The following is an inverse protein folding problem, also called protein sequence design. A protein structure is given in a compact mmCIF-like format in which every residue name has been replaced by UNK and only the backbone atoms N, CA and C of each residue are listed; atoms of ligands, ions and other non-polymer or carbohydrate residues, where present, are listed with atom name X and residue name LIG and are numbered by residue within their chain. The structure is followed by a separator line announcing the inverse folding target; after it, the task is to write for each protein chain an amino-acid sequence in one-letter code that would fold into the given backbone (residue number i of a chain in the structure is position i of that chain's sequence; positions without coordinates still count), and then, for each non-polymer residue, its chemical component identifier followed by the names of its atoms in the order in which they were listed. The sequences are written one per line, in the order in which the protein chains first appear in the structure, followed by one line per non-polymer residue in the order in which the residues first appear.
data_IF_716323490176
#
_entry.id   IF_716323490176
#
_cell.length_a   1.000
_cell.length_b   1.000
_cell.length_c   1.000
_cell.angle_alpha   90.00
_cell.angle_beta   90.00
_cell.angle_gamma   90.00
#
_symmetry.space_group_name_H-M   'P 1'
#
loop_
_entity.id
_entity.type
_entity.pdbx_description
1 polymer ?
#
# COMPACT_ATOMS: atom_id res chain seq x y z
N UNK A 1 -8.11 -26.31 -5.80
CA UNK A 1 -7.65 -24.94 -5.43
C UNK A 1 -6.63 -25.02 -6.58
N UNK A 2 -6.33 -24.34 -7.87
CA UNK A 2 -5.27 -24.46 -8.52
C UNK A 2 -4.84 -23.86 -8.65
N UNK A 3 -3.71 -23.96 -7.83
CA UNK A 3 -2.69 -22.51 -6.95
C UNK A 3 -1.78 -22.84 -8.02
N UNK A 4 -1.64 -23.88 -9.19
CA UNK A 4 -0.75 -23.79 -10.54
C UNK A 4 -0.97 -23.14 -11.48
N UNK A 5 -2.21 -22.26 -11.13
CA UNK A 5 -2.22 -21.22 -12.53
C UNK A 5 -2.27 -19.35 -11.66
N UNK A 6 -1.97 -19.65 -10.36
CA UNK A 6 -1.91 -18.25 -9.88
C UNK A 6 -0.32 -17.42 -10.34
N UNK A 7 0.58 -18.05 -10.86
CA UNK A 7 1.79 -17.29 -11.59
C UNK A 7 1.23 -16.72 -12.89
N UNK A 8 0.65 -17.48 -14.12
CA UNK A 8 0.34 -17.02 -15.18
C UNK A 8 -1.22 -15.62 -14.47
N UNK A 9 -1.74 -16.03 -14.22
CA UNK A 9 -2.88 -14.77 -13.37
C UNK A 9 -2.18 -13.82 -12.88
N UNK A 10 -0.69 -13.57 -12.35
CA UNK A 10 -0.32 -12.61 -11.47
C UNK A 10 0.60 -11.70 -13.07
N UNK A 11 1.06 -12.77 -13.60
CA UNK A 11 2.24 -12.39 -14.75
C UNK A 11 1.55 -11.28 -15.57
N UNK A 12 0.38 -12.18 -15.83
CA UNK A 12 -0.53 -11.48 -16.95
C UNK A 12 -1.23 -9.71 -16.25
N UNK A 13 -1.48 -10.08 -14.96
CA UNK A 13 -2.09 -8.33 -14.31
C UNK A 13 -1.01 -7.80 -14.38
N UNK A 14 -0.09 -7.88 -13.78
CA UNK A 14 1.38 -6.97 -13.91
C UNK A 14 1.69 -6.36 -14.86
N UNK A 15 1.57 -7.27 -16.01
CA UNK A 15 2.04 -6.91 -17.58
C UNK A 15 1.21 -6.06 -17.99
N UNK A 16 0.14 -6.41 -17.95
CA UNK A 16 -1.40 -5.13 -17.78
C UNK A 16 -1.36 -3.51 -17.32
N UNK A 17 -0.84 -3.87 -16.05
CA UNK A 17 -0.67 -2.80 -15.49
C UNK A 17 0.48 -1.75 -15.95
N UNK A 18 1.71 -2.42 -16.40
CA UNK A 18 2.75 -1.59 -16.64
C UNK A 18 2.42 -1.20 -17.77
N UNK A 19 1.86 -1.84 -18.60
CA UNK A 19 1.28 -1.14 -20.13
C UNK A 19 0.16 -0.11 -20.12
N UNK A 20 -0.46 -0.03 -19.21
CA UNK A 20 -1.78 0.97 -18.62
C UNK A 20 -1.26 2.34 -18.59
N UNK A 21 0.21 2.01 -17.28
CA UNK A 21 0.92 2.99 -16.22
C UNK A 21 0.80 4.89 -17.24
N UNK A 22 1.57 4.48 -18.07
CA UNK A 22 1.61 5.80 -18.79
C UNK A 22 0.67 6.58 -19.32
N UNK A 23 -0.49 6.08 -19.34
CA UNK A 23 -2.08 5.97 -19.29
C UNK A 23 -3.12 6.80 -18.00
N UNK A 24 -2.22 6.07 -17.22
CA UNK A 24 -2.43 7.04 -15.98
C UNK A 24 -2.29 8.11 -15.30
N UNK A 25 -3.58 8.34 -14.53
CA UNK A 25 -3.44 10.07 -14.09
C UNK A 25 -2.29 9.94 -12.81
N UNK A 26 -1.88 9.13 -12.64
CA UNK A 26 -0.82 8.92 -11.29
C UNK A 26 -1.28 8.79 -9.69
N UNK A 27 -2.62 8.85 -9.96
CA UNK A 27 -3.58 8.50 -8.87
C UNK A 27 -3.57 6.52 -8.66
N UNK A 28 -2.79 6.06 -7.75
CA UNK A 28 -2.83 5.23 -7.49
C UNK A 28 -3.87 4.81 -6.06
N UNK A 29 -5.19 4.12 -6.17
CA UNK A 29 -5.99 3.93 -5.23
C UNK A 29 -6.05 2.94 -4.33
N UNK A 30 -5.67 3.45 -2.78
CA UNK A 30 -4.81 2.68 -1.76
C UNK A 30 -5.77 1.52 -1.50
N UNK A 31 -6.81 1.32 -2.15
CA UNK A 31 -7.17 -0.63 -2.00
C UNK A 31 -7.14 -1.18 -3.06
N UNK A 32 -6.32 -0.56 -3.96
CA UNK A 32 -5.85 -1.54 -5.25
C UNK A 32 -3.83 -1.94 -5.02
N UNK A 33 -3.35 -1.24 -4.07
CA UNK A 33 -2.33 -1.54 -3.46
C UNK A 33 -1.90 -2.85 -2.95
N UNK A 34 -0.86 -3.60 -3.74
CA UNK A 34 -1.09 -5.04 -3.52
C UNK A 34 0.40 -5.15 -1.94
N UNK A 35 0.90 -6.09 -1.29
CA UNK A 35 1.75 -6.38 -0.49
C UNK A 35 2.75 -5.56 -0.90
N UNK A 36 3.77 -5.94 -1.92
CA UNK A 36 4.79 -5.29 -2.73
C UNK A 36 5.03 -3.49 -2.49
N UNK A 37 4.08 -3.37 -2.32
CA UNK A 37 4.31 -1.48 -2.17
C UNK A 37 3.85 -0.82 -1.06
N UNK A 38 4.51 -1.61 -0.22
CA UNK A 38 4.50 -1.40 1.64
C UNK A 38 5.39 -0.06 1.55
N UNK A 39 6.39 0.68 0.79
CA UNK A 39 7.19 1.44 0.75
C UNK A 39 6.56 3.09 -0.62
N UNK A 40 5.54 2.63 -0.99
CA UNK A 40 4.95 3.47 -1.59
C UNK A 40 3.88 4.25 -0.69
N UNK A 41 3.37 3.20 0.61
CA UNK A 41 2.52 4.24 1.40
C UNK A 41 2.53 5.27 1.85
N UNK A 42 3.38 6.23 1.74
CA UNK A 42 3.75 7.52 1.66
C UNK A 42 3.57 8.04 0.54
N UNK A 43 3.84 7.68 -0.29
CA UNK A 43 3.33 8.30 -1.79
C UNK A 43 1.55 8.26 -1.68
N UNK A 44 1.16 7.14 -1.42
CA UNK A 44 -0.22 7.32 -1.68
C UNK A 44 -1.21 8.15 -0.70
N UNK A 45 -0.83 8.25 0.23
CA UNK A 45 -1.23 9.12 1.46
C UNK A 45 -1.01 10.47 1.15
N UNK A 46 0.19 11.14 0.36
CA UNK A 46 1.04 12.25 0.32
C UNK A 46 0.88 12.70 1.33
N UNK A 47 0.02 14.14 1.09
CA UNK A 47 0.36 15.52 2.48
C UNK A 47 -0.38 15.03 3.65
N UNK A 48 -1.98 13.98 3.45
CA UNK A 48 -2.82 13.73 4.26
C UNK A 48 -1.50 12.48 5.70
N UNK A 49 -0.48 12.13 4.84
CA UNK A 49 0.31 10.57 5.67
C UNK A 49 0.92 11.37 7.10
N UNK A 50 1.53 12.49 7.44
CA UNK A 50 2.18 13.34 8.56
C UNK A 50 0.94 13.44 9.56
N UNK A 51 -0.31 14.06 9.55
CA UNK A 51 -1.42 14.09 9.88
C UNK A 51 -1.71 12.71 10.25
N UNK A 52 -1.85 11.61 9.47
CA UNK A 52 -2.49 10.21 10.20
C UNK A 52 -0.96 9.98 10.92
N UNK A 53 -0.09 9.60 10.55
CA UNK A 53 1.38 9.49 11.82
C UNK A 53 0.71 10.14 12.84
N UNK A 54 0.72 11.27 13.02
CA UNK A 54 0.22 11.80 14.37
C UNK A 54 -1.11 11.84 15.06
N UNK A 55 -1.35 11.22 14.73
CA UNK A 55 -3.03 9.95 14.78
C UNK A 55 -2.61 8.75 15.34
N UNK A 56 -2.10 8.32 14.55
CA UNK A 56 -1.55 6.78 14.86
C UNK A 56 -0.74 6.90 16.25
N UNK A 57 0.33 8.27 16.64
CA UNK A 57 0.85 8.09 17.70
C UNK A 57 0.00 8.50 18.59
N UNK A 58 -0.79 9.27 18.79
CA UNK A 58 -1.98 9.33 19.55
C UNK A 58 -2.58 7.89 19.58
N UNK A 59 -3.07 7.45 18.81
CA UNK A 59 -4.36 5.94 19.24
C UNK A 59 -3.64 4.63 19.26
N UNK A 60 -2.49 4.66 18.42
CA UNK A 60 -1.86 3.14 18.15
C UNK A 60 -0.78 3.43 18.13
N UNK A 61 0.14 3.95 19.61
CA UNK A 61 1.63 4.26 19.40
C UNK A 61 2.06 2.84 19.55
N UNK A 62 1.70 1.60 20.10
CA UNK A 62 2.45 0.70 19.89
C UNK A 62 2.22 -0.11 18.62
N UNK A 63 1.58 0.60 17.31
CA UNK A 63 1.50 -0.34 16.32
C UNK A 63 0.74 -1.68 16.36
N UNK A 64 -0.29 -1.89 17.39
CA UNK A 64 -0.91 -2.92 17.75
C UNK A 64 -2.34 -3.63 16.23
N UNK A 65 -2.13 -1.99 15.33
CA UNK A 65 -3.06 -2.59 14.40
C UNK A 65 -2.51 -1.88 13.19
N UNK A 66 -1.58 -3.60 12.59
CA UNK A 66 -0.88 -3.44 11.52
C UNK A 66 -0.96 -4.55 10.46
N UNK A 67 -1.81 -4.98 10.48
CA UNK A 67 -2.31 -5.89 9.79
C UNK A 67 -3.59 -4.93 8.27
N UNK A 68 -2.42 -4.31 7.69
CA UNK A 68 -3.74 -3.36 7.11
C UNK A 68 -2.08 -2.68 5.99
N UNK A 69 -2.23 -1.17 5.57
CA UNK A 69 -1.48 -0.27 4.25
C UNK A 69 -0.71 0.28 5.58
N UNK A 70 -0.06 -0.52 6.21
CA UNK A 70 -0.09 0.53 7.68
C UNK A 70 1.08 1.70 7.35
N UNK A 71 0.53 2.42 8.79
CA UNK A 71 0.96 3.61 9.06
C UNK A 71 1.94 3.52 10.01
N UNK A 72 3.41 3.58 10.31
CA UNK A 72 4.14 3.21 11.24
C UNK A 72 3.90 4.44 12.26
N UNK A 73 3.81 4.53 13.89
CA UNK A 73 4.05 5.99 14.62
C UNK A 73 5.33 6.10 14.70
N UNK A 74 5.36 7.11 15.11
CA UNK A 74 6.69 8.06 14.75
C UNK A 74 7.58 7.59 16.01
N UNK A 75 6.83 7.03 17.28
CA UNK A 75 7.57 6.51 18.73
C UNK A 75 7.44 4.60 18.30
N UNK A 76 8.65 3.72 17.58
CA UNK A 76 8.88 2.47 17.89
C UNK A 76 9.55 2.99 18.69
N UNK A 77 8.89 1.66 20.06
CA UNK A 77 9.41 1.93 21.63
C UNK A 77 10.05 0.18 20.82
#
# INVERSE_FOLDING_TARGET
SDADQDEGCIAWCRSLFAATAPFATGEAYVNFMTEEEGERVTSAYGSSYERLVALKDKYDPGNLFRMNQNIAPSTVG
#
